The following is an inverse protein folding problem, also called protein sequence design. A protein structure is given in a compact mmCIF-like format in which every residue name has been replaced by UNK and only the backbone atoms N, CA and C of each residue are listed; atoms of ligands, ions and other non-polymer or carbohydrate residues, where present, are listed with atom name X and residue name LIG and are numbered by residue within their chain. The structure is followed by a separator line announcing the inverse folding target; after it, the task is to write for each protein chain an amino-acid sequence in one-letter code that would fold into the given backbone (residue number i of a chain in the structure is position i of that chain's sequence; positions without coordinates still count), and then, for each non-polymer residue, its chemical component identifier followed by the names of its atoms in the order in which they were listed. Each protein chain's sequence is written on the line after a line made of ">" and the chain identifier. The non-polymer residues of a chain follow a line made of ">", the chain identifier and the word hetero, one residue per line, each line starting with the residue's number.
data_IF_019881157270
#
_entry.id   IF_019881157270
#
_cell.length_a   1.000
_cell.length_b   1.000
_cell.length_c   1.000
_cell.angle_alpha   90.00
_cell.angle_beta   90.00
_cell.angle_gamma   90.00
#
_symmetry.space_group_name_H-M   'P 1'
#
loop_
_entity.id
_entity.type
_entity.pdbx_description
1 polymer ?
#
# COMPACT_ATOMS: atom_id res chain seq x y z
N UNK A 1 66.20 5.74 25.76
CA UNK A 1 64.76 5.57 26.43
C UNK A 1 63.88 5.62 25.82
N UNK A 2 62.95 4.70 25.68
CA UNK A 2 61.65 4.69 24.92
C UNK A 2 60.76 5.64 25.64
N UNK A 3 60.32 6.40 24.28
CA UNK A 3 59.02 7.38 24.52
C UNK A 3 57.70 6.45 23.81
N UNK A 4 56.99 6.18 24.34
CA UNK A 4 55.73 5.26 24.14
C UNK A 4 55.32 5.40 23.08
N UNK A 5 54.93 4.72 21.66
CA UNK A 5 54.21 5.25 21.08
C UNK A 5 53.10 4.28 21.20
N UNK A 6 52.05 4.77 21.88
CA UNK A 6 51.23 4.37 22.29
C UNK A 6 49.52 4.65 22.69
N UNK A 7 49.31 5.91 21.92
CA UNK A 7 48.16 6.48 22.29
C UNK A 7 47.71 7.22 20.98
N UNK A 8 47.43 6.80 20.35
CA UNK A 8 47.15 7.16 18.34
C UNK A 8 45.55 7.08 18.31
N UNK A 9 44.78 8.47 17.69
CA UNK A 9 43.73 9.08 17.68
C UNK A 9 42.02 8.50 18.10
N UNK A 10 42.06 9.06 19.34
CA UNK A 10 40.34 9.02 19.68
C UNK A 10 40.12 10.59 19.60
N UNK A 11 40.62 11.26 19.38
CA UNK A 11 40.24 12.63 20.12
C UNK A 11 39.83 13.20 18.66
N UNK A 12 40.47 13.55 17.14
CA UNK A 12 40.97 14.28 16.50
C UNK A 12 41.13 13.17 15.60
N UNK A 13 39.08 13.39 15.19
CA UNK A 13 38.74 12.04 13.82
C UNK A 13 38.63 13.08 12.74
N UNK A 14 38.22 12.94 11.30
CA UNK A 14 37.53 13.61 10.48
C UNK A 14 36.24 14.26 10.48
N UNK A 15 36.09 15.60 10.11
CA UNK A 15 34.98 16.44 10.54
C UNK A 15 34.71 17.12 11.85
N UNK A 16 35.62 17.00 12.54
CA UNK A 16 36.23 17.63 13.94
C UNK A 16 36.02 19.29 13.70
N UNK A 17 35.56 20.33 14.48
CA UNK A 17 36.13 21.12 14.61
C UNK A 17 37.01 21.64 15.72
N UNK A 18 37.94 21.68 15.92
CA UNK A 18 39.29 22.08 17.03
C UNK A 18 39.38 23.89 17.27
N UNK A 19 39.39 23.73 19.08
CA UNK A 19 39.49 25.10 19.41
C UNK A 19 40.86 25.72 19.98
N UNK A 20 41.03 26.86 18.98
CA UNK A 20 42.63 27.01 19.96
C UNK A 20 42.49 28.33 21.17
N UNK A 21 42.81 27.64 22.41
CA UNK A 21 42.53 28.57 23.56
C UNK A 21 44.03 28.89 24.13
N UNK A 22 43.95 29.92 24.77
CA UNK A 22 45.02 30.41 25.95
C UNK A 22 45.23 29.15 26.93
N UNK A 23 44.04 28.94 27.44
CA UNK A 23 43.99 28.00 28.38
C UNK A 23 42.47 27.25 28.28
N UNK A 24 42.38 25.94 28.72
CA UNK A 24 41.23 24.60 28.40
C UNK A 24 40.30 25.29 28.69
N UNK A 25 39.66 26.36 29.76
CA UNK A 25 38.66 26.61 30.10
C UNK A 25 38.75 28.19 29.75
N UNK A 26 39.20 28.66 28.75
CA UNK A 26 39.48 30.04 28.06
C UNK A 26 37.83 30.76 27.74
N UNK A 27 37.24 31.79 28.33
CA UNK A 27 36.06 32.56 27.83
C UNK A 27 35.58 32.59 26.48
N UNK A 28 35.36 31.73 25.78
CA UNK A 28 34.94 32.13 24.24
C UNK A 28 34.49 33.24 23.93
N UNK A 29 35.40 34.14 23.91
CA UNK A 29 35.08 36.02 23.65
C UNK A 29 34.15 35.85 22.22
N UNK A 30 34.56 35.00 21.26
CA UNK A 30 33.45 35.22 20.02
C UNK A 30 32.74 33.89 19.64
N UNK A 31 31.44 33.62 19.18
CA UNK A 31 30.59 32.68 19.18
C UNK A 31 31.31 31.98 17.83
N UNK A 32 31.52 30.41 17.94
CA UNK A 32 32.30 29.94 16.71
C UNK A 32 31.02 29.13 15.95
N UNK A 33 31.19 28.61 14.61
CA UNK A 33 30.62 27.50 14.00
C UNK A 33 30.97 26.19 13.78
N UNK A 34 31.10 25.02 14.00
CA UNK A 34 31.09 23.91 14.02
C UNK A 34 30.12 23.27 12.90
N UNK A 35 31.02 22.68 12.06
CA UNK A 35 30.27 22.11 10.74
C UNK A 35 29.63 20.52 11.11
N UNK A 36 28.49 20.19 11.07
CA UNK A 36 27.69 19.11 10.95
C UNK A 36 26.97 18.22 9.93
N UNK A 37 26.92 17.06 9.87
CA UNK A 37 26.17 16.49 9.13
C UNK A 37 25.07 15.75 9.31
N UNK A 38 23.70 16.00 8.65
CA UNK A 38 22.37 14.92 9.90
C UNK A 38 21.72 14.37 9.01
N UNK A 39 22.67 13.75 8.41
CA UNK A 39 22.08 12.46 7.15
C UNK A 39 20.81 12.34 8.31
N UNK A 40 19.97 11.59 7.08
CA UNK A 40 18.78 10.48 8.23
C UNK A 40 18.75 9.35 8.15
N UNK A 41 19.27 8.71 9.46
CA UNK A 41 19.38 7.23 9.20
C UNK A 41 18.35 6.59 8.53
N UNK A 42 18.91 5.80 7.89
CA UNK A 42 18.15 4.68 6.86
C UNK A 42 17.11 4.06 7.24
N UNK A 43 16.92 3.90 8.46
CA UNK A 43 15.80 3.59 9.53
C UNK A 43 14.18 4.52 9.19
N UNK A 44 14.86 5.76 8.69
CA UNK A 44 13.70 6.32 7.92
C UNK A 44 13.31 5.30 6.66
N UNK A 45 13.76 4.44 6.41
CA UNK A 45 13.27 3.63 5.56
C UNK A 45 12.93 2.03 6.21
N UNK A 46 13.82 1.88 6.42
CA UNK A 46 13.37 0.46 7.08
C UNK A 46 12.48 0.22 8.37
N UNK A 47 12.36 1.14 9.30
CA UNK A 47 11.40 1.30 9.94
C UNK A 47 10.26 2.07 9.87
N UNK A 48 9.92 2.42 8.33
CA UNK A 48 9.10 3.76 7.81
C UNK A 48 7.40 2.98 7.98
N UNK A 49 7.64 1.43 8.24
CA UNK A 49 6.21 0.85 8.24
C UNK A 49 6.14 0.54 9.60
N UNK A 50 6.77 0.24 10.36
CA UNK A 50 6.57 -0.50 11.74
C UNK A 50 5.81 0.00 12.27
N UNK A 51 5.15 1.09 12.39
CA UNK A 51 4.13 1.65 13.41
C UNK A 51 3.44 2.42 12.40
N UNK A 52 3.34 2.69 11.53
CA UNK A 52 1.62 3.04 10.91
C UNK A 52 0.78 2.35 11.24
N UNK A 53 0.88 0.95 10.97
CA UNK A 53 -0.20 -0.02 10.72
C UNK A 53 -0.88 -0.42 12.20
N UNK A 54 -1.33 0.17 12.37
CA UNK A 54 -2.13 -0.87 13.90
C UNK A 54 -3.44 -1.36 13.85
N UNK A 55 -3.67 -1.87 14.53
CA UNK A 55 -4.94 -2.78 14.40
C UNK A 55 -5.96 -1.87 15.59
N UNK A 56 -6.90 -1.34 14.57
CA UNK A 56 -8.34 -0.79 15.00
C UNK A 56 -9.96 -1.36 14.65
N UNK A 57 -10.59 -1.62 15.44
CA UNK A 57 -11.84 -2.22 14.96
C UNK A 57 -12.03 -3.91 14.63
N UNK A 58 -10.84 -4.55 15.29
CA UNK A 58 -10.99 -5.29 15.41
C UNK A 58 -10.48 -6.03 13.88
N UNK A 59 -9.74 -5.39 13.16
CA UNK A 59 -9.12 -5.76 11.63
C UNK A 59 -7.80 -5.54 12.05
N UNK A 60 -6.90 -6.59 11.88
CA UNK A 60 -5.62 -6.99 11.21
C UNK A 60 -5.08 -5.49 10.10
N UNK A 61 -4.52 -5.30 10.03
CA UNK A 61 -3.26 -4.08 9.42
C UNK A 61 -2.96 -4.53 8.55
N UNK A 62 -2.27 -5.55 8.33
CA UNK A 62 -1.44 -6.27 6.92
C UNK A 62 -2.05 -6.25 5.42
N UNK A 63 -3.40 -5.84 5.44
CA UNK A 63 -4.28 -5.82 3.93
C UNK A 63 -4.40 -4.31 3.44
N UNK A 64 -3.74 -3.66 4.79
CA UNK A 64 -3.88 -1.95 4.43
C UNK A 64 -2.18 -1.61 3.81
N UNK A 65 -1.18 -2.44 4.55
CA UNK A 65 0.20 -2.39 3.53
C UNK A 65 0.01 -2.84 2.41
N UNK A 66 -1.01 -4.32 1.90
CA UNK A 66 -0.93 -4.59 0.53
C UNK A 66 -1.89 -3.71 -0.31
N UNK A 67 -2.47 -2.72 0.35
CA UNK A 67 -3.29 -1.92 -0.52
C UNK A 67 -2.46 -0.93 -1.12
N UNK A 68 -1.68 -0.74 -0.18
CA UNK A 68 -0.55 0.66 -0.79
C UNK A 68 -0.03 0.28 -1.99
N UNK A 69 0.52 -1.23 -1.97
CA UNK A 69 0.85 -1.56 -3.41
C UNK A 69 0.09 -1.63 -4.51
N UNK A 70 -1.42 -2.19 -3.96
CA UNK A 70 -2.17 -2.08 -5.01
C UNK A 70 -2.45 -0.64 -5.60
N UNK A 71 -3.00 0.60 -4.63
CA UNK A 71 -3.07 1.54 -4.79
C UNK A 71 -1.54 2.46 -6.11
N UNK A 72 -0.50 1.88 -6.03
CA UNK A 72 0.98 2.36 -6.65
C UNK A 72 0.27 1.59 -8.46
N UNK A 73 -0.13 -0.01 -8.14
CA UNK A 73 -0.50 -0.51 -9.55
C UNK A 73 -1.81 0.05 -9.93
N UNK A 74 -3.02 0.39 -9.69
CA UNK A 74 -3.94 1.22 -9.95
C UNK A 74 -3.37 2.38 -10.89
N UNK A 75 -2.66 3.43 -10.34
CA UNK A 75 -2.11 4.15 -10.65
C UNK A 75 -1.21 3.72 -12.21
N UNK A 76 -0.55 3.19 -11.56
CA UNK A 76 0.39 2.77 -13.16
C UNK A 76 -0.22 1.70 -14.44
N UNK A 77 -1.22 1.33 -13.84
CA UNK A 77 -2.39 0.79 -14.98
C UNK A 77 -3.15 1.74 -15.36
N UNK A 78 -3.60 2.71 -15.26
CA UNK A 78 -4.82 3.98 -14.92
C UNK A 78 -4.88 3.72 -16.58
N UNK A 79 -3.93 4.12 -17.52
CA UNK A 79 -4.36 4.22 -19.37
C UNK A 79 -3.61 3.12 -19.84
N UNK A 80 -3.77 1.71 -19.41
CA UNK A 80 -4.21 0.59 -19.75
C UNK A 80 -5.33 0.33 -21.02
N UNK A 81 -4.68 0.11 -21.99
CA UNK A 81 -6.08 -0.04 -23.17
C UNK A 81 -6.92 -0.91 -23.16
N UNK A 82 -5.84 -2.37 -22.52
CA UNK A 82 -7.09 -3.79 -22.26
C UNK A 82 -7.18 -3.88 -20.82
N UNK A 83 -7.06 -5.20 -20.14
CA UNK A 83 -6.46 -5.31 -18.68
C UNK A 83 -5.85 -4.71 -18.08
N UNK A 84 -6.48 -4.29 -17.09
CA UNK A 84 -5.66 -3.96 -15.58
C UNK A 84 -5.30 -5.09 -14.97
N UNK A 85 -4.62 -5.92 -14.81
CA UNK A 85 -3.71 -7.12 -14.39
C UNK A 85 -2.97 -6.29 -13.29
N UNK A 86 -3.30 -6.98 -11.62
CA UNK A 86 -2.57 -6.74 -10.72
C UNK A 86 -2.82 -8.13 -10.38
N UNK A 87 -1.51 -8.52 -9.77
CA UNK A 87 -1.44 -9.95 -9.03
C UNK A 87 -0.75 -9.95 -7.91
N UNK A 88 -1.55 -10.83 -6.66
CA UNK A 88 -0.48 -10.69 -5.78
C UNK A 88 0.11 -12.08 -5.61
N UNK A 89 1.24 -12.67 -5.45
CA UNK A 89 1.52 -14.12 -5.26
C UNK A 89 2.46 -13.71 -3.91
N UNK A 90 1.85 -15.04 -3.04
CA UNK A 90 2.21 -15.34 -1.95
C UNK A 90 2.94 -16.62 -2.27
N UNK A 91 4.24 -16.32 -2.17
CA UNK A 91 5.14 -18.15 -2.39
C UNK A 91 5.59 -18.30 -0.97
N UNK A 92 4.91 -19.06 -0.69
CA UNK A 92 5.32 -19.83 0.71
C UNK A 92 5.15 -21.36 0.54
N UNK A 93 5.39 -21.88 -0.20
CA UNK A 93 6.08 -23.32 -0.89
C UNK A 93 7.73 -23.01 -0.28
N UNK A 94 8.07 -23.38 0.82
CA UNK A 94 9.33 -23.72 1.00
C UNK A 94 10.64 -24.51 0.19
N UNK A 95 9.78 -25.47 -1.12
CA UNK A 95 10.37 -25.59 -1.87
C UNK A 95 11.02 -25.40 -3.11
N UNK A 96 10.02 -24.05 -3.42
CA UNK A 96 10.55 -23.21 -3.97
C UNK A 96 11.83 -21.92 -3.58
N UNK A 97 12.08 -21.64 -2.45
CA UNK A 97 12.70 -20.92 -2.00
C UNK A 97 12.30 -20.21 -0.68
N UNK A 98 12.80 -19.43 0.16
CA UNK A 98 12.50 -18.63 1.30
C UNK A 98 11.11 -18.10 1.09
N UNK A 99 10.35 -17.84 2.16
CA UNK A 99 9.20 -16.97 1.72
C UNK A 99 9.15 -15.67 1.24
N UNK A 100 8.29 -15.37 0.44
CA UNK A 100 8.42 -13.84 -0.43
C UNK A 100 7.21 -13.27 -0.71
N UNK A 101 6.85 -12.14 -0.68
CA UNK A 101 4.98 -11.91 -1.21
C UNK A 101 5.90 -10.87 -2.45
N UNK A 102 5.02 -10.84 -3.43
CA UNK A 102 5.43 -10.79 -4.79
C UNK A 102 4.06 -9.96 -5.16
N UNK A 103 4.03 -8.44 -5.38
CA UNK A 103 2.92 -7.66 -6.27
C UNK A 103 3.62 -7.28 -7.78
N UNK A 104 2.83 -8.00 -8.92
CA UNK A 104 2.39 -7.68 -9.61
C UNK A 104 1.96 -6.79 -11.10
N UNK A 105 2.34 -5.95 -11.60
CA UNK A 105 1.16 -5.44 -12.59
C UNK A 105 1.45 -5.21 -14.08
N UNK A 106 0.77 -4.84 -15.07
CA UNK A 106 0.90 -5.20 -15.77
C UNK A 106 1.11 -3.60 -16.56
N UNK A 107 0.92 -2.68 -15.65
CA UNK A 107 0.98 -0.98 -15.91
C UNK A 107 2.02 -0.51 -16.66
N UNK A 108 2.50 0.45 -16.77
CA UNK A 108 3.53 1.17 -17.90
C UNK A 108 4.83 1.00 -17.24
N UNK A 109 5.40 0.32 -15.97
CA UNK A 109 6.56 0.43 -15.89
C UNK A 109 7.39 1.86 -15.58
N UNK A 110 8.25 1.29 -14.96
CA UNK A 110 9.19 2.78 -14.58
C UNK A 110 10.71 2.75 -15.27
N UNK A 111 10.77 3.72 -15.78
CA UNK A 111 12.61 4.32 -16.09
C UNK A 111 13.58 3.79 -15.09
N UNK A 112 14.37 3.71 -15.14
CA UNK A 112 15.86 3.78 -14.33
C UNK A 112 15.68 5.26 -13.79
N UNK A 113 15.22 5.95 -14.10
CA UNK A 113 15.06 7.54 -13.49
C UNK A 113 13.91 7.45 -12.14
N UNK A 114 12.83 6.99 -12.74
CA UNK A 114 11.51 6.73 -12.53
C UNK A 114 11.55 5.69 -10.93
N UNK A 115 12.45 4.75 -11.42
CA UNK A 115 12.58 3.83 -10.24
C UNK A 115 13.71 4.40 -9.04
N UNK A 116 14.43 5.29 -9.66
CA UNK A 116 15.66 6.02 -8.71
C UNK A 116 14.82 7.22 -7.37
N UNK A 117 13.76 7.50 -8.28
CA UNK A 117 12.85 8.42 -7.80
C UNK A 117 12.37 7.64 -6.58
N UNK A 118 11.54 6.72 -6.87
CA UNK A 118 10.99 5.71 -6.04
C UNK A 118 11.68 5.21 -4.73
N UNK A 119 13.17 5.18 -5.13
CA UNK A 119 13.83 4.94 -3.83
C UNK A 119 14.04 6.34 -2.67
N UNK A 120 13.60 7.30 -3.51
CA UNK A 120 13.74 8.69 -3.00
C UNK A 120 12.52 8.73 -1.76
N UNK A 121 12.99 8.69 -0.65
CA UNK A 121 11.50 9.15 0.70
C UNK A 121 10.99 10.24 0.34
N UNK A 122 9.75 9.95 0.50
CA UNK A 122 8.90 11.84 0.73
C UNK A 122 9.54 12.36 -0.91
N UNK A 123 9.55 11.80 -1.62
CA UNK A 123 9.32 12.12 -3.18
C UNK A 123 8.26 12.13 -3.78
N UNK A 124 7.69 12.65 -3.70
CA UNK A 124 5.96 12.79 -3.99
C UNK A 124 5.78 13.27 -5.97
N UNK A 125 4.53 13.32 -6.62
CA UNK A 125 4.07 13.29 -7.67
C UNK A 125 4.48 15.01 -7.97
N UNK A 126 4.22 15.70 -6.52
CA UNK A 126 4.45 17.45 -6.46
C UNK A 126 5.93 17.58 -6.53
N UNK A 127 6.59 17.06 -6.11
CA UNK A 127 8.43 17.67 -5.59
C UNK A 127 9.21 16.80 -6.85
N UNK A 128 8.83 15.79 -7.12
CA UNK A 128 9.66 14.93 -8.55
C UNK A 128 9.28 16.26 -9.71
N UNK A 129 10.90 16.42 -9.91
CA UNK A 129 11.26 16.62 -11.26
C UNK A 129 10.67 15.97 -12.46
N UNK A 130 10.35 16.71 -13.07
CA UNK A 130 9.45 15.62 -14.53
C UNK A 130 10.70 15.16 -15.23
N UNK A 131 10.70 14.52 -16.33
CA UNK A 131 12.06 14.13 -17.39
C UNK A 131 11.62 15.26 -17.97
N UNK A 132 12.65 16.28 -18.02
CA UNK A 132 12.73 17.11 -18.85
C UNK A 132 12.91 17.01 -20.50
N UNK A 133 13.24 15.64 -20.46
CA UNK A 133 14.47 15.12 -21.79
C UNK A 133 14.11 14.58 -22.25
N UNK A 134 12.70 13.19 -21.98
CA UNK A 134 12.62 12.57 -22.59
C UNK A 134 11.26 11.91 -22.70
N UNK A 135 10.32 12.00 -21.50
CA UNK A 135 9.12 11.40 -21.08
C UNK A 135 8.05 12.89 -21.08
N UNK A 136 7.39 13.20 -21.88
CA UNK A 136 6.32 14.80 -21.37
C UNK A 136 5.40 14.40 -20.88
N UNK A 137 5.42 14.05 -19.30
CA UNK A 137 4.56 13.00 -18.40
C UNK A 137 4.73 13.68 -17.56
N UNK A 138 4.93 15.35 -17.07
CA UNK A 138 4.84 16.03 -15.58
C UNK A 138 3.45 15.75 -15.24
N UNK A 139 3.00 15.51 -13.57
CA UNK A 139 2.31 14.92 -13.28
C UNK A 139 0.87 15.91 -13.88
N UNK A 140 -0.14 15.16 -14.30
CA UNK A 140 -1.24 15.69 -14.64
C UNK A 140 -2.22 15.39 -13.90
N UNK A 141 -2.76 16.30 -13.45
CA UNK A 141 -4.38 16.19 -12.39
C UNK A 141 -5.75 15.41 -13.53
N UNK A 142 -6.00 14.53 -12.59
CA UNK A 142 -7.01 13.59 -13.04
C UNK A 142 -8.48 14.83 -13.18
N UNK A 143 -9.42 14.57 -14.53
CA UNK A 143 -10.20 15.23 -14.52
C UNK A 143 -11.13 14.66 -13.21
N UNK A 144 -12.19 15.30 -12.87
CA UNK A 144 -13.46 14.95 -11.59
C UNK A 144 -14.24 13.78 -12.81
N UNK A 145 -14.18 12.76 -11.62
CA UNK A 145 -14.44 11.27 -12.20
C UNK A 145 -15.78 10.77 -10.98
N UNK A 146 -16.72 10.25 -11.17
CA UNK A 146 -18.11 9.69 -10.40
C UNK A 146 -17.07 8.80 -9.09
N UNK A 147 -17.49 8.99 -7.67
CA UNK A 147 -17.02 8.48 -6.85
C UNK A 147 -15.15 8.75 -6.62
N UNK A 148 -14.99 9.38 -7.50
CA UNK A 148 -13.57 9.77 -7.39
C UNK A 148 -12.58 8.86 -8.19
N UNK A 149 -12.71 7.50 -8.51
CA UNK A 149 -12.59 6.50 -8.98
C UNK A 149 -11.30 6.78 -10.37
N UNK A 150 -10.29 7.51 -9.74
CA UNK A 150 -9.43 8.54 -11.12
C UNK A 150 -8.11 7.61 -11.16
N UNK A 151 -7.37 6.37 -10.21
CA UNK A 151 -6.43 6.09 -9.76
C UNK A 151 -5.55 6.32 -9.58
N UNK A 152 -5.74 7.88 -9.30
CA UNK A 152 -4.59 9.06 -8.48
C UNK A 152 -4.82 8.92 -7.15
N UNK A 153 -4.04 7.71 -6.49
CA UNK A 153 -4.25 7.79 -4.85
C UNK A 153 -2.99 8.03 -4.31
N UNK A 154 -1.81 7.98 -5.46
CA UNK A 154 -0.82 8.67 -4.70
C UNK A 154 -0.12 10.19 -4.12
N UNK A 155 -0.12 10.39 -2.93
CA UNK A 155 0.34 12.11 -2.36
C UNK A 155 1.03 12.27 -1.73
N UNK A 156 2.00 11.04 -1.02
CA UNK A 156 3.14 11.88 0.13
C UNK A 156 4.20 10.97 -0.07
N UNK A 157 4.53 10.01 -1.34
CA UNK A 157 5.98 9.71 -1.85
C UNK A 157 6.27 8.56 -0.80
N UNK A 158 5.28 7.68 0.15
CA UNK A 158 6.31 6.79 1.13
C UNK A 158 5.44 5.64 1.33
N UNK A 159 4.25 5.67 0.65
CA UNK A 159 3.18 4.33 1.38
C UNK A 159 4.00 3.46 0.85
N UNK A 160 4.55 2.96 -0.28
CA UNK A 160 4.67 1.93 -1.33
C UNK A 160 6.12 1.14 -0.45
N UNK A 161 7.18 2.50 0.49
CA UNK A 161 7.91 1.74 1.05
C UNK A 161 7.81 1.49 2.75
N UNK A 162 6.55 2.11 3.20
CA UNK A 162 5.99 1.71 4.39
C UNK A 162 5.31 0.68 4.53
N UNK A 163 4.74 0.09 3.31
CA UNK A 163 4.47 -1.29 2.91
C UNK A 163 5.54 -2.40 2.68
N UNK A 164 6.42 -2.34 2.08
CA UNK A 164 7.59 -3.49 1.62
C UNK A 164 8.03 -3.45 3.35
N UNK A 165 8.76 -2.65 3.92
CA UNK A 165 8.99 -2.84 5.14
C UNK A 165 8.15 -3.07 6.32
N UNK A 166 6.92 -3.04 6.31
CA UNK A 166 6.32 -3.19 7.44
C UNK A 166 5.83 -5.09 7.15
N UNK A 167 5.86 -5.05 5.77
CA UNK A 167 6.04 -6.58 5.44
C UNK A 167 7.17 -7.46 5.62
N UNK A 168 8.37 -6.86 5.39
CA UNK A 168 9.38 -7.84 5.31
C UNK A 168 10.56 -6.61 5.79
N UNK A 169 11.76 -7.12 5.53
CA UNK A 169 12.98 -6.93 5.69
C UNK A 169 13.44 -6.10 4.03
N UNK A 170 13.71 -6.59 2.70
CA UNK A 170 13.83 -6.36 1.48
C UNK A 170 12.87 -6.29 0.72
N UNK A 171 13.13 -5.59 -0.31
CA UNK A 171 11.97 -5.23 -1.12
C UNK A 171 13.08 -5.44 -2.38
N UNK A 172 13.05 -6.08 -3.69
CA UNK A 172 13.62 -6.02 -5.30
C UNK A 172 12.14 -5.36 -6.02
N UNK A 173 12.73 -4.30 -6.74
CA UNK A 173 12.00 -3.88 -7.56
C UNK A 173 12.17 -4.20 -8.65
N UNK A 174 11.39 -5.01 -9.68
CA UNK A 174 11.42 -5.41 -11.25
C UNK A 174 10.70 -4.78 -12.33
N UNK A 175 11.29 -3.87 -13.09
CA UNK A 175 10.31 -2.79 -13.92
C UNK A 175 10.51 -2.77 -15.13
N UNK A 176 9.72 -2.68 -15.90
CA UNK A 176 10.45 -2.38 -17.45
C UNK A 176 9.21 -1.58 -18.22
N UNK A 177 9.46 -0.37 -18.50
CA UNK A 177 8.37 0.27 -19.25
C UNK A 177 7.62 -0.24 -21.02
N UNK A 178 7.30 0.25 -21.52
CA UNK A 178 7.21 -0.17 -22.85
C UNK A 178 8.01 -0.20 -23.80
N UNK A 179 8.37 1.26 -23.95
CA UNK A 179 9.38 1.69 -24.38
C UNK A 179 10.70 1.82 -24.47
N UNK A 180 11.25 0.58 -23.16
CA UNK A 180 12.51 0.32 -22.92
C UNK A 180 12.83 -0.87 -23.75
N UNK A 181 13.95 -1.34 -24.19
CA UNK A 181 14.50 -2.57 -24.41
C UNK A 181 14.94 -3.73 -23.17
N UNK A 182 15.04 -2.89 -21.60
CA UNK A 182 15.74 -3.53 -20.49
C UNK A 182 14.96 -2.97 -19.55
N UNK A 183 14.99 -4.21 -18.64
CA UNK A 183 14.60 -4.37 -17.32
C UNK A 183 15.16 -3.88 -16.39
N UNK A 184 14.78 -2.48 -15.85
CA UNK A 184 15.47 -2.33 -14.10
C UNK A 184 15.20 -2.94 -12.89
N UNK A 185 16.14 -3.20 -12.25
CA UNK A 185 15.86 -3.63 -10.96
C UNK A 185 16.93 -3.08 -10.01
N UNK A 186 16.10 -2.50 -8.54
CA UNK A 186 16.71 -2.11 -7.96
C UNK A 186 16.61 -3.02 -6.46
N UNK A 187 17.08 -2.98 -5.56
CA UNK A 187 17.20 -3.83 -4.46
C UNK A 187 17.95 -2.91 -3.50
N UNK A 188 16.65 -2.97 -2.39
CA UNK A 188 16.56 -2.04 -0.87
C UNK A 188 16.57 -3.14 -0.25
N UNK A 189 17.14 -3.14 1.24
CA UNK A 189 16.92 -4.31 2.21
C UNK A 189 17.93 -3.59 3.75
N UNK A 190 17.19 -3.98 4.36
CA UNK A 190 17.92 -4.09 5.92
C UNK A 190 19.64 -4.28 5.78
N UNK A 191 19.27 -5.59 5.71
CA UNK A 191 21.22 -5.96 4.86
C UNK A 191 21.90 -5.10 4.25
N UNK A 192 21.75 -5.20 3.47
CA UNK A 192 22.89 -3.83 3.03
C UNK A 192 22.96 -2.71 3.15
N UNK A 193 21.90 -1.69 3.85
CA UNK A 193 21.83 -0.82 4.53
C UNK A 193 23.12 -1.08 6.21
N UNK A 194 22.83 -2.06 6.70
CA UNK A 194 23.66 -2.38 7.77
C UNK A 194 25.29 -2.74 7.35
N UNK A 195 25.38 -3.61 6.41
CA UNK A 195 26.47 -3.59 5.77
C UNK A 195 27.23 -2.48 5.30
N UNK A 196 26.78 -1.29 4.63
CA UNK A 196 27.30 -0.12 4.20
C UNK A 196 27.80 1.02 5.57
N UNK A 197 26.57 0.45 6.85
CA UNK A 197 26.88 1.66 7.55
C UNK A 197 28.63 0.61 8.31
N UNK A 198 28.52 -0.72 8.19
CA UNK A 198 29.63 -1.43 8.87
C UNK A 198 30.61 -1.34 7.84
N UNK A 199 30.29 -0.99 6.48
CA UNK A 199 31.81 -0.49 6.18
C UNK A 199 32.36 0.58 5.58
N UNK A 200 31.35 1.92 6.47
CA UNK A 200 31.83 3.29 6.45
C UNK A 200 31.65 3.89 4.72
N UNK A 201 30.81 2.87 4.33
CA UNK A 201 30.02 3.32 2.91
C UNK A 201 29.18 4.51 2.52
N UNK A 202 28.66 4.81 1.51
CA UNK A 202 27.47 5.80 1.28
C UNK A 202 25.88 4.74 1.49
N UNK A 203 25.20 5.58 2.71
CA UNK A 203 24.25 4.73 3.26
C UNK A 203 23.47 5.08 2.10
N UNK A 204 23.20 6.42 1.54
CA UNK A 204 22.04 6.09 0.10
C UNK A 204 22.63 6.07 -1.12
N UNK A 205 23.95 5.02 -1.45
CA UNK A 205 24.24 5.30 -2.48
C UNK A 205 23.94 3.66 -2.90
N UNK A 206 23.99 3.05 -4.35
CA UNK A 206 23.55 2.02 -4.75
C UNK A 206 23.51 2.05 -6.29
N UNK A 207 23.18 0.76 -6.84
CA UNK A 207 23.09 0.52 -8.22
C UNK A 207 22.03 -0.26 -8.75
N UNK A 208 21.02 0.44 -10.17
CA UNK A 208 20.38 -0.12 -10.49
C UNK A 208 20.85 -1.04 -11.66
N UNK A 209 20.26 -2.61 -11.50
CA UNK A 209 20.93 -3.45 -12.60
C UNK A 209 19.97 -3.46 -13.68
N UNK A 210 20.81 -2.93 -14.68
CA UNK A 210 19.83 -3.23 -16.04
C UNK A 210 20.24 -4.39 -16.68
N UNK A 211 19.20 -5.15 -17.22
CA UNK A 211 19.33 -6.67 -18.03
C UNK A 211 18.57 -6.74 -19.06
N UNK A 212 18.53 -7.51 -19.73
CA UNK A 212 17.09 -8.13 -20.83
C UNK A 212 16.25 -8.70 -20.22
N UNK A 213 14.86 -8.48 -20.58
CA UNK A 213 14.14 -9.24 -20.58
C UNK A 213 14.26 -11.53 -19.84
N UNK A 214 13.72 -11.83 -19.23
CA UNK A 214 14.16 -13.55 -18.88
C UNK A 214 15.79 -13.33 -18.32
N UNK A 215 16.50 -12.46 -18.72
CA UNK A 215 17.90 -12.83 -17.67
C UNK A 215 17.54 -12.86 -16.16
N UNK A 216 17.96 -14.36 -15.66
CA UNK A 216 18.08 -14.30 -13.94
C UNK A 216 19.66 -14.88 -13.87
N UNK A 217 20.43 -14.45 -14.40
CA UNK A 217 21.69 -15.24 -13.61
C UNK A 217 22.28 -14.58 -12.92
N UNK A 218 22.06 -13.74 -12.60
CA UNK A 218 22.51 -12.89 -11.06
C UNK A 218 21.98 -13.33 -10.04
N UNK A 219 20.95 -13.93 -9.88
CA UNK A 219 20.11 -14.54 -9.16
C UNK A 219 20.98 -16.19 -8.64
N UNK A 220 21.80 -15.89 -7.63
CA UNK A 220 22.72 -16.62 -7.10
C UNK A 220 22.48 -17.25 -6.03
N UNK A 221 21.49 -16.89 -5.12
CA UNK A 221 20.84 -17.15 -3.87
C UNK A 221 19.77 -18.11 -4.11
N UNK A 222 19.89 -19.69 -3.86
CA UNK A 222 19.24 -20.61 -3.82
C UNK A 222 17.86 -20.44 -2.71
N UNK A 223 18.04 -19.48 -1.33
CA UNK A 223 16.81 -19.20 -1.08
C UNK A 223 16.07 -18.73 -1.69
N UNK A 224 16.30 -17.74 -3.11
CA UNK A 224 15.49 -16.67 -3.69
C UNK A 224 15.56 -17.82 -5.39
N UNK A 225 15.03 -19.03 -5.35
CA UNK A 225 14.99 -19.55 -6.48
C UNK A 225 13.39 -19.12 -7.28
N UNK A 226 12.89 -18.80 -6.60
CA UNK A 226 11.11 -18.54 -6.98
C UNK A 226 11.33 -17.43 -7.81
N UNK A 227 12.58 -16.57 -8.10
CA UNK A 227 12.92 -15.56 -8.40
C UNK A 227 12.95 -15.69 -10.14
N UNK A 228 13.65 -16.99 -10.42
CA UNK A 228 13.74 -17.60 -11.72
C UNK A 228 12.52 -17.70 -12.59
N UNK A 229 11.54 -18.21 -11.80
CA UNK A 229 10.31 -18.81 -12.58
C UNK A 229 9.90 -17.56 -12.99
N UNK A 230 9.43 -16.41 -11.65
CA UNK A 230 9.07 -14.96 -12.21
C UNK A 230 8.95 -14.20 -12.94
N UNK A 231 11.07 -14.48 -13.26
CA UNK A 231 11.97 -13.57 -14.25
C UNK A 231 11.44 -14.35 -15.36
N UNK A 232 11.36 -15.51 -15.36
CA UNK A 232 11.06 -16.25 -16.92
C UNK A 232 9.73 -15.58 -17.33
N UNK A 233 8.53 -15.28 -16.69
CA UNK A 233 7.11 -14.34 -17.00
C UNK A 233 7.24 -13.13 -17.47
N UNK A 234 8.76 -13.03 -17.43
CA UNK A 234 8.58 -11.36 -18.56
C UNK A 234 8.53 -11.36 -20.16
N UNK A 235 8.97 -12.90 -20.40
CA UNK A 235 8.99 -13.03 -22.13
C UNK A 235 7.91 -12.24 -22.64
N UNK A 236 6.43 -11.92 -21.86
CA UNK A 236 4.80 -12.12 -22.76
C UNK A 236 5.09 -10.47 -22.55
N UNK A 237 5.73 -10.09 -21.91
CA UNK A 237 5.21 -8.29 -21.04
C UNK A 237 5.62 -7.46 -21.55
N UNK A 238 4.97 -6.94 -22.30
CA UNK A 238 5.58 -5.19 -23.00
C UNK A 238 6.17 -4.89 -21.62
N UNK A 239 5.01 -4.34 -20.75
CA UNK A 239 5.75 -3.54 -19.75
C UNK A 239 5.04 -3.81 -18.65
N UNK A 240 5.85 -3.36 -17.64
CA UNK A 240 5.41 -4.55 -16.28
C UNK A 240 6.24 -3.52 -14.89
N UNK A 241 6.02 -4.17 -13.81
CA UNK A 241 6.58 -3.74 -12.33
C UNK A 241 5.48 -5.52 -11.75
N UNK A 242 7.19 -5.30 -10.93
CA UNK A 242 7.35 -6.79 -9.43
C UNK A 242 7.62 -6.45 -8.67
N UNK A 243 7.02 -6.14 -7.46
CA UNK A 243 7.59 -5.77 -6.21
C UNK A 243 8.09 -6.51 -4.91
N UNK A 244 8.73 -7.77 -5.13
CA UNK A 244 9.25 -8.88 -4.78
C UNK A 244 9.49 -8.46 -2.68
N UNK A 245 9.01 -8.75 -2.22
CA UNK A 245 9.06 -8.85 -0.37
C UNK A 245 9.85 -10.01 0.07
N UNK A 246 10.66 -10.28 0.43
CA UNK A 246 11.51 -11.12 1.70
C UNK A 246 11.89 -10.57 2.77
N UNK A 247 12.12 -11.94 3.21
CA UNK A 247 12.27 -11.75 4.49
C UNK A 247 11.05 -11.00 5.57
N UNK A 248 10.06 -11.55 5.11
CA UNK A 248 8.92 -11.34 5.55
C UNK A 248 8.43 -12.05 6.92
N UNK A 249 7.79 -11.01 8.07
CA UNK A 249 7.57 -11.10 9.07
C UNK A 249 6.78 -12.24 9.38
N UNK A 250 7.83 -13.10 10.57
CA UNK A 250 7.13 -14.38 11.02
C UNK A 250 5.54 -14.21 11.45
N UNK A 251 5.09 -13.53 11.89
CA UNK A 251 3.42 -13.42 12.32
C UNK A 251 2.22 -13.12 10.92
N UNK A 252 3.06 -12.33 9.83
CA UNK A 252 2.35 -12.25 9.17
C UNK A 252 2.90 -13.16 8.07
N UNK A 253 2.76 -14.13 7.75
CA UNK A 253 2.75 -15.70 7.25
C UNK A 253 1.49 -16.54 7.82
N UNK A 254 1.39 -16.81 8.71
CA UNK A 254 0.05 -17.36 9.52
C UNK A 254 -1.11 -16.96 9.37
N UNK A 255 -0.91 -15.53 9.39
CA UNK A 255 -2.29 -15.00 9.22
C UNK A 255 -2.47 -15.05 7.56
N UNK A 256 -1.74 -14.76 6.95
CA UNK A 256 -1.86 -14.98 5.66
C UNK A 256 -2.25 -16.17 5.15
N UNK A 257 -1.65 -17.03 5.84
CA UNK A 257 -2.39 -18.42 5.45
C UNK A 257 -3.73 -18.87 6.13
N UNK A 258 -3.46 -19.06 7.18
CA UNK A 258 -4.95 -19.63 8.23
C UNK A 258 -6.03 -18.52 7.56
N UNK A 259 -6.22 -16.87 7.44
CA UNK A 259 -7.40 -16.03 7.01
C UNK A 259 -7.44 -15.91 5.61
N UNK A 260 -7.14 -16.61 5.20
CA UNK A 260 -6.77 -16.49 3.32
C UNK A 260 -8.38 -15.42 2.70
N UNK A 261 -9.99 -15.94 3.36
CA UNK A 261 -10.64 -15.58 2.77
C UNK A 261 -10.72 -13.99 3.53
N UNK A 262 -10.77 -13.90 4.71
CA UNK A 262 -11.03 -12.95 5.32
C UNK A 262 -10.22 -11.63 5.42
N UNK A 263 -8.69 -11.66 4.65
CA UNK A 263 -8.14 -10.48 4.35
C UNK A 263 -7.94 -10.30 2.68
N UNK A 264 -8.22 -11.38 1.97
CA UNK A 264 -8.93 -10.84 0.39
C UNK A 264 -10.27 -10.45 0.78
N UNK A 265 -11.22 -10.88 1.78
CA UNK A 265 -12.33 -10.10 1.29
C UNK A 265 -12.08 -8.87 2.20
N UNK A 266 -11.17 -8.31 2.78
CA UNK A 266 -10.75 -6.71 3.46
C UNK A 266 -10.65 -6.05 2.09
N UNK A 267 -9.82 -6.76 1.34
CA UNK A 267 -8.69 -5.86 -0.17
C UNK A 267 -10.31 -5.85 -0.93
N UNK A 268 -10.93 -6.64 -1.10
CA UNK A 268 -11.94 -6.57 -2.17
C UNK A 268 -13.29 -5.38 -1.69
N UNK A 269 -13.34 -5.30 0.06
CA UNK A 269 -14.52 -4.32 1.14
C UNK A 269 -13.76 -2.86 0.07
N UNK A 270 -12.14 -2.66 0.58
CA UNK A 270 -11.28 -1.43 0.08
C UNK A 270 -11.61 -1.17 -1.54
N UNK A 271 -11.23 -2.27 -2.46
CA UNK A 271 -11.26 -2.17 -3.89
C UNK A 271 -12.76 -1.64 -4.19
N UNK A 272 -13.87 -1.89 -3.76
CA UNK A 272 -15.29 -2.58 -4.27
C UNK A 272 -15.20 -1.49 -5.28
N UNK A 273 -15.66 -0.09 -5.16
CA UNK A 273 -15.72 0.51 -5.91
C UNK A 273 -14.77 0.49 -7.27
N UNK A 274 -13.51 0.18 -7.19
CA UNK A 274 -12.99 -0.09 -8.59
C UNK A 274 -12.46 -1.50 -9.24
N UNK A 275 -13.26 -2.51 -8.41
CA UNK A 275 -13.62 -3.59 -9.48
C UNK A 275 -15.02 -3.50 -9.82
N UNK A 276 -16.14 -3.09 -9.20
CA UNK A 276 -17.20 -3.53 -9.66
C UNK A 276 -17.92 -1.92 -10.26
N UNK A 277 -17.05 -0.84 -10.12
CA UNK A 277 -17.32 0.15 -11.23
C UNK A 277 -18.54 0.89 -9.83
N UNK A 278 -18.91 2.45 -10.19
CA UNK A 278 -19.20 3.28 -9.60
C UNK A 278 -20.36 3.32 -8.88
N UNK A 279 -21.35 2.17 -9.19
CA UNK A 279 -22.54 1.54 -8.81
C UNK A 279 -22.39 0.21 -7.99
N UNK A 280 -21.20 0.37 -7.81
CA UNK A 280 -20.96 -1.33 -6.96
C UNK A 280 -21.62 -2.64 -7.39
N UNK A 281 -21.30 -3.90 -6.96
CA UNK A 281 -22.01 -5.37 -7.31
C UNK A 281 -23.45 -5.39 -7.38
N UNK A 282 -23.79 -4.71 -8.36
CA UNK A 282 -25.38 -4.78 -8.67
C UNK A 282 -25.75 -6.09 -9.14
N UNK A 283 -26.26 -7.05 -8.27
CA UNK A 283 -26.55 -8.44 -8.91
C UNK A 283 -28.09 -8.13 -9.78
N UNK A 284 -28.48 -7.30 -10.08
CA UNK A 284 -29.76 -7.22 -10.55
C UNK A 284 -29.26 -6.27 -12.27
N UNK A 285 -28.82 -5.79 -12.08
CA UNK A 285 -28.37 -5.21 -13.57
C UNK A 285 -27.54 -6.37 -14.99
N UNK A 286 -27.59 -6.77 -15.87
CA UNK A 286 -27.03 -7.18 -16.84
C UNK A 286 -25.40 -6.78 -17.01
N UNK A 287 -24.72 -7.47 -16.77
CA UNK A 287 -22.96 -7.03 -16.82
C UNK A 287 -22.67 -5.69 -17.98
N UNK A 288 -23.21 -4.44 -17.27
CA UNK A 288 -23.03 -3.94 -18.87
C UNK A 288 -21.12 -3.56 -18.90
N UNK A 289 -20.62 -4.38 -19.83
CA UNK A 289 -19.16 -4.21 -20.34
C UNK A 289 -19.02 -2.23 -20.25
N UNK A 290 -18.49 -2.01 -18.56
CA UNK A 290 -18.38 -1.03 -18.04
C UNK A 290 -17.13 -0.67 -18.39
N UNK A 291 -16.54 0.67 -18.03
CA UNK A 291 -14.67 0.64 -18.33
C UNK A 291 -14.08 -0.06 -16.93
N UNK A 292 -14.75 -0.40 -15.91
CA UNK A 292 -14.02 -0.72 -14.57
C UNK A 292 -14.07 -2.14 -14.70
N UNK A 293 -14.89 -3.31 -15.86
CA UNK A 293 -15.03 -4.77 -15.83
C UNK A 293 -13.12 -5.11 -16.34
N UNK A 294 -12.35 -3.66 -16.62
CA UNK A 294 -10.99 -4.33 -17.16
C UNK A 294 -9.98 -4.33 -15.97
N UNK A 295 -10.25 -4.27 -14.62
CA UNK A 295 -9.29 -4.03 -13.10
C UNK A 295 -9.71 -5.86 -12.93
N UNK A 296 -8.45 -6.58 -13.04
CA UNK A 296 -8.69 -8.00 -12.39
C UNK A 296 -7.23 -7.52 -11.41
N UNK A 297 -7.89 -8.22 -10.32
CA UNK A 297 -7.05 -7.93 -8.75
C UNK A 297 -6.77 -9.54 -8.35
N UNK A 298 -5.80 -10.21 -8.57
CA UNK A 298 -5.74 -11.82 -8.93
C UNK A 298 -4.49 -11.99 -7.30
N UNK A 299 -5.09 -12.84 -6.49
CA UNK A 299 -4.37 -13.49 -5.42
C UNK A 299 -4.22 -14.79 -5.38
N UNK A 300 -2.50 -15.23 -5.48
CA UNK A 300 -2.46 -16.86 -5.68
C UNK A 300 -1.64 -16.71 -4.21
N UNK A 301 -1.75 -17.97 -3.70
CA UNK A 301 -0.77 -18.23 -2.42
C UNK A 301 -0.43 -20.21 -2.92
N UNK A 302 0.60 -20.13 -3.19
CA UNK A 302 1.21 -21.39 -2.98
C UNK A 302 2.19 -21.98 -1.79
N UNK A 303 1.44 -23.43 -0.96
CA UNK A 303 2.05 -23.75 0.11
C UNK A 303 2.35 -25.52 -0.16
N UNK A 304 3.62 -26.07 0.52
CA UNK A 304 3.77 -26.86 0.38
C UNK A 304 3.26 -28.33 0.02
N UNK A 305 2.74 -28.95 -0.37
CA UNK A 305 2.57 -29.86 -0.67
C UNK A 305 0.38 -29.85 -0.91
N UNK A 306 -0.09 -28.49 -1.22
CA UNK A 306 -1.07 -28.34 -1.38
C UNK A 306 -1.27 -27.52 -2.86
N UNK A 307 -2.64 -27.85 -3.11
CA UNK A 307 -2.86 -27.05 -4.77
C UNK A 307 -3.01 -25.55 -4.55
N UNK A 308 -2.39 -24.53 -5.41
CA UNK A 308 -2.16 -23.13 -5.18
C UNK A 308 -4.14 -22.65 -4.91
N UNK A 309 -3.93 -21.54 -3.78
CA UNK A 309 -4.91 -21.15 -3.93
C UNK A 309 -4.98 -20.21 -4.35
N UNK A 310 -6.03 -19.78 -5.52
CA UNK A 310 -6.40 -18.40 -6.43
C UNK A 310 -7.90 -18.38 -6.45
N UNK A 311 -7.76 -16.16 -6.31
CA UNK A 311 -8.98 -15.88 -6.32
C UNK A 311 -8.63 -14.54 -6.90
N UNK A 312 -9.33 -14.48 -7.83
CA UNK A 312 -9.87 -12.77 -8.39
C UNK A 312 -10.72 -12.20 -7.74
N UNK A 313 -10.54 -11.09 -6.58
CA UNK A 313 -11.19 -10.28 -5.61
C UNK A 313 -12.24 -9.78 -6.44
N UNK A 314 -13.19 -9.29 -7.54
CA UNK A 314 -14.27 -9.87 -8.18
C UNK A 314 -15.31 -11.04 -7.54
N UNK A 315 -14.72 -12.30 -7.76
CA UNK A 315 -15.46 -13.41 -7.59
C UNK A 315 -15.57 -13.22 -5.61
N UNK A 316 -15.56 -12.25 -4.53
CA UNK A 316 -15.84 -11.84 -3.30
C UNK A 316 -17.02 -11.72 -3.28
N UNK A 317 -18.60 -12.10 -2.69
CA UNK A 317 -19.67 -11.79 -2.95
C UNK A 317 -19.99 -11.09 -1.56
N UNK A 318 -19.62 -11.39 -0.51
CA UNK A 318 -19.73 -11.01 1.19
C UNK A 318 -18.68 -10.33 1.54
N UNK A 319 -18.43 -9.09 0.90
CA UNK A 319 -17.79 -8.18 1.15
C UNK A 319 -18.84 -7.12 1.80
N UNK A 320 -18.73 -5.93 2.71
CA UNK A 320 -19.99 -5.67 3.57
C UNK A 320 -20.31 -4.19 2.13
N UNK A 321 -19.91 -3.48 1.08
CA UNK A 321 -20.12 -2.79 0.30
C UNK A 321 -21.33 -3.62 -0.78
N UNK A 322 -20.74 -5.54 -1.25
CA UNK A 322 -21.45 -5.85 -1.63
C UNK A 322 -22.78 -6.27 -1.15
N UNK A 323 -22.84 -6.45 0.25
CA UNK A 323 -23.79 -6.59 0.95
C UNK A 323 -25.09 -5.58 1.41
N UNK A 324 -24.32 -4.68 1.48
CA UNK A 324 -24.92 -3.28 1.55
C UNK A 324 -25.76 -2.86 0.36
N UNK A 325 -24.87 -3.33 -0.91
CA UNK A 325 -25.75 -2.96 -2.15
C UNK A 325 -27.12 -3.87 -2.20
N UNK A 326 -26.67 -5.12 -2.12
CA UNK A 326 -27.57 -6.15 -2.36
C UNK A 326 -29.00 -6.40 -1.68
N UNK A 327 -28.44 -5.54 -0.67
CA UNK A 327 -29.81 -6.25 1.06
C UNK A 327 -30.63 -4.72 0.46
N UNK A 328 -30.10 -3.22 0.11
CA UNK A 328 -30.57 -2.54 -0.03
C UNK A 328 -32.37 -2.24 -1.19
N UNK A 329 -32.99 -1.84 -0.83
CA UNK A 329 -34.60 -1.60 -1.57
C UNK A 329 -34.29 -0.19 -2.33
N UNK A 330 -34.17 0.84 -1.72
CA UNK A 330 -34.02 2.04 -1.97
C UNK A 330 -32.65 2.59 -1.43
N UNK A 331 -32.48 4.14 -2.31
CA UNK A 331 -31.25 4.66 -1.89
C UNK A 331 -31.54 6.28 -2.02
N UNK A 332 -30.51 7.11 -1.37
CA UNK A 332 -30.62 8.02 -1.29
C UNK A 332 -29.13 8.76 -1.53
N UNK A 333 -29.23 9.57 -2.61
CA UNK A 333 -27.81 9.89 -3.18
C UNK A 333 -27.97 11.53 -2.73
N UNK A 334 -26.81 11.99 -1.89
CA UNK A 334 -26.57 13.52 -2.35
C UNK A 334 -25.05 14.15 -2.48
N UNK A 335 -24.96 15.59 -2.16
CA UNK A 335 -23.60 16.23 -2.27
C UNK A 335 -23.58 16.90 -1.40
N UNK A 336 -22.16 17.30 -0.48
CA UNK A 336 -22.01 18.30 0.21
C UNK A 336 -20.98 19.00 -0.02
N UNK A 337 -21.64 20.31 -0.39
CA UNK A 337 -20.10 21.66 -0.42
C UNK A 337 -20.10 21.95 0.77
N UNK A 338 -18.19 22.18 0.95
CA UNK A 338 -17.90 22.36 2.19
C UNK A 338 -16.80 23.85 1.36
N UNK A 339 -16.61 24.52 2.31
CA UNK A 339 -15.97 25.69 2.28
C UNK A 339 -14.37 25.38 1.94
N UNK A 340 -14.01 25.97 0.68
CA UNK A 340 -13.00 25.94 -0.20
C UNK A 340 -12.69 24.74 -1.47
N UNK A 341 -14.08 25.15 -2.23
CA UNK A 341 -14.62 23.86 -2.98
C UNK A 341 -14.36 22.32 -2.72
N UNK A 342 -14.20 22.00 -2.05
CA UNK A 342 -14.50 20.85 -1.15
C UNK A 342 -16.07 20.35 -1.75
N UNK A 343 -16.04 19.00 -2.26
CA UNK A 343 -17.24 18.39 -2.76
C UNK A 343 -17.20 17.13 -2.28
N UNK A 344 -17.95 16.33 -1.53
CA UNK A 344 -18.16 15.10 -0.94
C UNK A 344 -19.52 14.14 -1.81
N UNK A 345 -19.52 13.61 -2.63
CA UNK A 345 -20.76 12.51 -2.83
C UNK A 345 -21.26 11.55 -1.75
N UNK A 346 -22.53 11.76 -1.53
CA UNK A 346 -22.64 10.53 -0.30
C UNK A 346 -23.79 9.74 -0.79
N UNK A 347 -24.04 8.70 -0.50
CA UNK A 347 -25.35 7.97 -0.55
C UNK A 347 -25.58 7.39 0.64
N UNK A 348 -26.95 7.10 1.02
CA UNK A 348 -27.60 6.46 1.87
C UNK A 348 -28.58 5.28 1.50
N UNK A 349 -28.44 3.77 1.99
CA UNK A 349 -29.39 2.73 1.54
C UNK A 349 -30.04 2.49 2.80
N UNK A 350 -31.70 2.12 2.05
CA UNK A 350 -32.29 1.62 2.83
C UNK A 350 -32.22 0.14 2.73
N UNK A 351 -32.25 -0.45 4.15
CA UNK A 351 -32.74 -1.96 4.46
C UNK A 351 -33.86 -2.24 5.12
N UNK A 352 -35.04 -2.46 4.18
CA UNK A 352 -36.40 -2.64 5.03
C UNK A 352 -35.93 -4.05 6.30
N UNK A 353 -37.31 -3.85 7.60
CA UNK A 353 -37.20 -5.26 7.36
C UNK A 353 -38.41 -6.10 7.24
N UNK A 354 -38.31 -7.47 6.66
CA UNK A 354 -39.01 -8.18 6.03
C UNK A 354 -39.50 -9.27 6.63
N UNK A 355 -40.87 -9.48 7.35
CA UNK A 355 -41.57 -10.63 7.66
C UNK A 355 -41.38 -10.82 9.11
N UNK A 356 -40.30 -11.22 10.01
CA UNK A 356 -39.64 -10.72 11.00
C UNK A 356 -38.40 -11.32 10.70
N UNK A 357 -37.75 -10.68 10.42
CA UNK A 357 -35.99 -10.16 10.42
C UNK A 357 -35.80 -8.78 9.91
N UNK A 358 -34.55 -8.35 10.39
CA UNK A 358 -34.09 -7.63 10.06
C UNK A 358 -33.08 -7.32 8.75
N UNK A 359 -33.31 -6.74 7.55
CA UNK A 359 -32.28 -7.04 6.28
C UNK A 359 -30.84 -6.71 6.80
N UNK A 360 -30.48 -5.47 7.09
CA UNK A 360 -29.05 -5.10 7.61
C UNK A 360 -28.18 -6.02 7.75
N UNK A 361 -27.38 -5.67 6.88
CA UNK A 361 -25.89 -7.18 6.79
C UNK A 361 -25.41 -7.39 7.95
N UNK A 362 -24.97 -8.03 8.64
CA UNK A 362 -24.30 -8.37 9.90
C UNK A 362 -22.54 -7.94 9.44
N UNK A 363 -21.87 -6.91 10.56
CA UNK A 363 -20.63 -7.01 10.12
C UNK A 363 -19.72 -7.96 11.45
N UNK A 364 -18.58 -9.05 10.41
CA UNK A 364 -17.77 -8.90 11.27
C UNK A 364 -16.70 -8.85 11.86
N UNK A 365 -16.66 -7.58 12.53
CA UNK A 365 -15.90 -6.38 12.73
C UNK A 365 -16.75 -5.94 14.24
N UNK A 366 -17.91 -6.15 14.01
CA UNK A 366 -19.09 -5.27 14.89
C UNK A 366 -20.32 -6.93 15.14
N UNK A 367 -20.19 -7.73 15.62
CA UNK A 367 -20.74 -9.02 16.52
C UNK A 367 -22.10 -8.76 16.45
N UNK A 368 -23.40 -8.62 16.24
CA UNK A 368 -24.63 -8.02 16.85
C UNK A 368 -24.73 -9.02 18.06
N UNK A 369 -24.99 -8.55 18.82
CA UNK A 369 -25.68 -9.07 20.41
C UNK A 369 -27.07 -9.45 20.10
N UNK A 370 -27.34 -10.68 20.30
CA UNK A 370 -28.61 -11.35 19.90
C UNK A 370 -28.77 -11.15 21.20
N UNK A 371 -29.58 -9.96 22.10
CA UNK A 371 -30.29 -9.96 22.87
C UNK A 371 -31.46 -10.97 22.83
N UNK A 372 -32.38 -11.88 24.02
CA UNK A 372 -33.23 -12.60 23.86
C UNK A 372 -34.66 -11.20 24.03
N UNK A 373 -34.10 -10.46 23.94
CA UNK A 373 -35.70 -9.41 24.30
C UNK A 373 -35.98 -8.23 23.03
N UNK A 374 -36.56 -9.09 22.05
CA UNK A 374 -37.79 -8.45 21.80
C UNK A 374 -37.91 -7.03 20.86
N UNK A 375 -36.85 -6.36 20.61
CA UNK A 375 -36.77 -5.06 20.18
C UNK A 375 -35.36 -5.45 19.29
N UNK A 376 -35.59 -5.87 18.16
CA UNK A 376 -34.02 -6.01 17.11
C UNK A 376 -34.26 -4.16 16.80
N UNK A 377 -32.86 -3.56 16.64
CA UNK A 377 -32.70 -2.65 16.22
C UNK A 377 -32.09 -2.59 14.95
N UNK A 378 -32.06 -2.18 13.37
CA UNK A 378 -31.54 -2.96 12.37
C UNK A 378 -29.65 -2.56 12.33
N UNK A 379 -29.78 -1.00 12.84
CA UNK A 379 -27.90 -1.19 12.24
C UNK A 379 -27.62 -1.45 14.09
N UNK A 380 -28.22 -1.69 14.84
CA UNK A 380 -27.54 -1.23 16.60
C UNK A 380 -26.74 -0.56 16.45
N UNK A 381 -25.64 -0.49 17.26
CA UNK A 381 -24.29 0.75 17.51
C UNK A 381 -23.41 1.06 16.63
N UNK A 382 -23.73 0.17 15.04
CA UNK A 382 -23.19 0.08 14.00
C UNK A 382 -23.02 1.45 13.56
N UNK A 383 -21.91 2.20 13.41
CA UNK A 383 -22.00 3.39 12.21
C UNK A 383 -22.33 3.13 10.99
N UNK A 384 -23.01 4.54 10.55
CA UNK A 384 -24.39 4.39 9.04
C UNK A 384 -23.25 4.89 8.19
N UNK A 385 -22.09 5.09 7.84
CA UNK A 385 -21.34 5.79 7.29
C UNK A 385 -19.72 5.03 6.92
N UNK A 386 -19.21 4.22 5.74
CA UNK A 386 -17.74 4.57 5.63
C UNK A 386 -17.70 5.12 4.49
N UNK A 387 -16.22 6.01 4.94
CA UNK A 387 -15.89 6.56 4.29
C UNK A 387 -14.99 6.38 3.22
N UNK A 388 -14.84 6.26 1.93
CA UNK A 388 -13.85 5.66 0.97
C UNK A 388 -13.06 7.07 0.63
N UNK A 389 -12.09 7.11 1.48
CA UNK A 389 -11.16 8.13 1.11
C UNK A 389 -9.90 7.45 2.01
N UNK A 390 -8.91 7.66 1.78
CA UNK A 390 -7.29 7.18 2.47
C UNK A 390 -7.07 7.47 3.73
N UNK A 391 -7.80 6.41 4.52
CA UNK A 391 -7.32 6.11 5.82
C UNK A 391 -8.90 5.41 7.01
N UNK A 392 -9.65 4.01 5.93
CA UNK A 392 -10.30 3.61 7.04
C UNK A 392 -11.33 4.38 8.16
N UNK A 393 -11.68 5.61 7.64
CA UNK A 393 -12.71 6.14 8.54
C UNK A 393 -14.04 6.25 8.55
N UNK A 394 -14.21 6.31 9.47
CA UNK A 394 -16.49 6.12 9.44
C UNK A 394 -16.95 7.49 10.67
N UNK A 395 -17.93 7.50 9.94
CA UNK A 395 -19.21 8.79 10.37
C UNK A 395 -19.97 8.13 11.19
N UNK A 396 -20.40 8.08 12.54
CA UNK A 396 -21.34 8.03 13.34
C UNK A 396 -23.03 8.75 13.05
N UNK A 397 -22.97 10.02 12.57
CA UNK A 397 -23.95 10.73 12.11
C UNK A 397 -24.03 11.71 11.75
N UNK A 398 -24.76 12.18 11.17
CA UNK A 398 -24.71 13.48 10.34
C UNK A 398 -25.81 14.06 11.20
N UNK A 399 -26.20 15.06 11.55
CA UNK A 399 -27.42 15.80 12.18
C UNK A 399 -28.72 15.43 11.24
N UNK A 400 -28.59 14.97 10.02
CA UNK A 400 -29.36 14.37 9.48
C UNK A 400 -28.90 13.12 8.52
N UNK A 401 -29.32 11.87 8.48
CA UNK A 401 -30.34 11.67 9.29
C UNK A 401 -30.88 11.02 10.65
N UNK A 402 -30.55 12.01 11.66
CA UNK A 402 -30.83 11.03 13.02
C UNK A 402 -32.09 11.63 13.26
N UNK A 403 -32.32 10.56 14.30
CA UNK A 403 -34.18 10.27 14.80
C UNK A 403 -34.24 11.97 15.39
N UNK A 404 -35.25 12.94 14.69
CA UNK A 404 -35.45 13.66 15.75
C UNK A 404 -36.51 13.11 17.08
N UNK A 405 -36.27 13.90 18.19
CA UNK A 405 -36.43 13.41 19.54
C UNK A 405 -37.90 14.42 19.56
N UNK A 406 -38.49 14.04 19.29
CA UNK A 406 -40.55 14.14 18.81
C UNK A 406 -41.09 13.66 20.65
N UNK A 407 -39.98 14.54 21.33
CA UNK A 407 -41.40 14.44 22.67
C UNK A 407 -42.36 14.72 22.03
N UNK A 408 -43.58 14.10 22.02
CA UNK A 408 -44.97 13.97 22.00
C UNK A 408 -45.32 14.59 23.18
N UNK A 409 -46.22 15.45 22.72
CA UNK A 409 -46.89 16.22 23.66
C UNK A 409 -48.60 15.28 23.76
N UNK A 410 -48.47 14.31 24.82
CA UNK A 410 -49.66 13.77 24.95
C UNK A 410 -50.88 14.79 25.22
N UNK A 411 -51.53 14.66 24.36
CA UNK A 411 -52.98 15.37 24.58
C UNK A 411 -54.13 14.35 25.13
#
# INVERSE_FOLDING_TARGET
>A
MNIGMTAENETVKDGVTLYLLQSVDQLLLTATKERIEFLPHYDTLVKSGMYEYYASEGQNPLPFALAELIDNSLSATSRNTGIRKIQIKLHFDETQGKPAVAVIDNGRGMTSKQLNNWAVYRLSKFTRQGDFESDHSGYVRPVPVPRSLNSDISYFGVGGKQAVFFVGQSARMISKPADSQDVHELLLSKEDFEKKEKNKESIYSGFIRNRKPCDSVHITNDDERFLHCLISEEKEKVSFTAVVITGVQSEHIPYLKNYFHLWTRQLAHIYHYYIHGPKGNEKRTSKEVGPFNNIDIEISMFEKGKAPKIVNLREIQDDMQTLYINTATDSFEFKAHVEGDGVVEGIIRYHPFLYDRETYPDDPCFPSIHHKDGSGHGAGASRRLGCPGNGGSQASHLPWPARSSAQGYKV
#
